data_IF_949328209429
#
_entry.id   IF_949328209429
#
_cell.length_a   1.000
_cell.length_b   1.000
_cell.length_c   1.000
_cell.angle_alpha   90.00
_cell.angle_beta   90.00
_cell.angle_gamma   90.00
#
_symmetry.space_group_name_H-M   'P 1'
#
loop_
_entity.id
_entity.type
_entity.pdbx_description
1 polymer ?
#
# COMPACT_ATOMS: atom_id res chain seq x y z
N UNK A 1 -28.40 12.05 16.22
CA UNK A 1 -28.15 10.69 15.61
C UNK A 1 -26.44 11.10 15.50
N UNK A 2 -25.46 9.89 15.75
CA UNK A 2 -24.69 9.54 15.39
C UNK A 2 -24.07 9.80 14.46
N UNK A 3 -22.72 10.22 13.81
CA UNK A 3 -22.17 10.08 12.60
C UNK A 3 -20.45 8.84 12.66
N UNK A 4 -20.99 8.54 11.61
CA UNK A 4 -19.42 7.38 11.29
C UNK A 4 -18.13 8.34 10.94
N UNK A 5 -17.19 8.28 11.31
CA UNK A 5 -15.57 8.69 10.73
C UNK A 5 -14.38 7.38 10.31
N UNK A 6 -13.90 7.80 9.25
CA UNK A 6 -12.80 7.52 8.66
C UNK A 6 -11.55 8.16 8.78
N UNK A 7 -10.41 7.31 9.11
CA UNK A 7 -9.53 7.92 9.03
C UNK A 7 -8.48 7.15 8.30
N UNK A 8 -7.24 8.23 7.72
CA UNK A 8 -6.14 7.04 7.04
C UNK A 8 -5.18 7.73 7.13
N UNK A 9 -4.01 7.40 8.69
CA UNK A 9 -3.24 7.68 9.64
C UNK A 9 -1.70 7.19 9.17
N UNK A 10 -0.80 8.14 8.29
CA UNK A 10 0.42 8.09 7.95
C UNK A 10 0.98 8.56 8.78
N UNK A 11 2.42 8.27 8.82
CA UNK A 11 3.58 9.07 9.47
C UNK A 11 3.61 10.35 9.59
N UNK A 12 2.74 11.44 8.79
CA UNK A 12 3.52 12.58 8.20
C UNK A 12 1.85 13.47 8.27
N UNK A 13 0.86 12.63 7.86
CA UNK A 13 -0.45 13.25 7.65
C UNK A 13 -1.45 12.25 8.17
N UNK A 14 -2.26 12.70 8.78
CA UNK A 14 -3.56 12.17 9.58
C UNK A 14 -4.78 12.66 8.39
N UNK A 15 -5.67 11.85 7.42
CA UNK A 15 -6.80 12.20 6.92
C UNK A 15 -7.94 11.63 7.21
N UNK A 16 -8.77 12.05 7.50
CA UNK A 16 -10.36 12.38 7.96
C UNK A 16 -11.25 12.42 7.30
N UNK A 17 -12.59 11.87 7.31
CA UNK A 17 -13.10 11.97 6.44
C UNK A 17 -15.27 11.23 7.57
N UNK A 18 -16.24 11.87 6.92
CA UNK A 18 -17.47 11.87 7.97
C UNK A 18 -18.04 10.48 6.68
N UNK A 19 -18.60 10.08 7.00
CA UNK A 19 -19.03 8.79 6.42
C UNK A 19 -20.67 9.11 5.96
N UNK A 20 -21.36 9.97 4.87
CA UNK A 20 -22.66 10.24 4.44
C UNK A 20 -22.86 9.70 3.73
N UNK A 21 -24.30 9.11 3.88
CA UNK A 21 -24.93 8.43 2.42
C UNK A 21 -23.94 7.23 2.38
N UNK A 22 -23.05 6.00 3.20
CA UNK A 22 -22.22 4.99 2.55
C UNK A 22 -21.28 5.86 1.34
N UNK A 23 -20.79 7.18 1.61
CA UNK A 23 -19.53 7.89 0.93
C UNK A 23 -18.85 9.07 1.57
N UNK A 24 -17.67 9.25 1.49
CA UNK A 24 -17.10 10.47 2.18
C UNK A 24 -17.17 11.52 2.26
N UNK A 25 -17.59 12.24 3.02
CA UNK A 25 -17.53 13.72 3.04
C UNK A 25 -16.83 14.29 4.20
N UNK A 26 -16.69 16.06 3.81
CA UNK A 26 -15.84 16.46 4.44
C UNK A 26 -14.34 15.92 4.80
N UNK A 27 -13.81 15.46 3.61
CA UNK A 27 -12.41 15.17 3.85
C UNK A 27 -11.31 16.07 4.38
N UNK A 28 -11.06 15.75 5.57
CA UNK A 28 -9.48 17.08 6.04
C UNK A 28 -8.11 15.98 6.33
N UNK A 29 -6.97 16.86 5.32
CA UNK A 29 -6.01 16.32 6.07
C UNK A 29 -5.18 17.57 7.30
N UNK A 30 -5.06 16.60 7.98
CA UNK A 30 -4.13 17.50 9.51
C UNK A 30 -2.47 17.03 9.88
N UNK A 31 -1.87 17.50 9.80
CA UNK A 31 -0.38 16.99 10.38
C UNK A 31 -0.47 16.74 11.63
N UNK A 32 0.24 15.30 11.59
CA UNK A 32 0.70 14.51 12.71
C UNK A 32 1.22 15.68 13.46
N UNK A 33 2.45 15.79 13.01
CA UNK A 33 2.89 16.93 14.09
C UNK A 33 2.48 17.78 14.92
N UNK A 34 1.28 18.45 13.96
CA UNK A 34 0.47 19.29 15.11
C UNK A 34 -0.30 18.75 16.08
N UNK A 35 -0.38 17.56 16.50
CA UNK A 35 -0.93 17.06 17.84
C UNK A 35 -0.21 16.00 18.39
N UNK A 36 -0.56 15.60 19.69
CA UNK A 36 0.07 15.18 20.49
C UNK A 36 -0.76 13.70 20.52
N UNK A 37 -1.55 13.24 19.59
CA UNK A 37 -2.44 12.13 19.68
C UNK A 37 -3.47 11.85 18.54
N UNK A 38 -3.86 10.99 18.26
CA UNK A 38 -5.08 10.21 17.71
C UNK A 38 -5.95 11.09 17.65
N UNK A 39 -6.53 11.10 19.10
CA UNK A 39 -7.89 11.73 20.18
C UNK A 39 -7.30 13.02 19.67
N UNK A 40 -6.34 13.81 20.08
CA UNK A 40 -6.28 15.39 20.18
C UNK A 40 -6.77 16.01 18.15
N UNK A 41 -6.25 14.79 17.81
CA UNK A 41 -6.36 15.28 16.11
C UNK A 41 -8.09 14.87 15.44
N UNK A 42 -8.57 13.80 15.87
CA UNK A 42 -9.96 13.88 16.05
C UNK A 42 -10.66 14.67 16.57
N UNK A 43 -10.40 14.75 18.01
CA UNK A 43 -11.34 16.32 18.39
C UNK A 43 -11.47 17.39 17.79
N UNK A 44 -9.81 17.71 16.89
CA UNK A 44 -9.98 18.73 16.05
C UNK A 44 -10.59 18.50 15.00
N UNK A 45 -10.41 17.39 14.25
CA UNK A 45 -11.74 17.08 13.14
C UNK A 45 -12.62 17.55 13.30
N UNK A 46 -13.47 16.52 14.17
CA UNK A 46 -14.60 16.79 14.98
C UNK A 46 -15.51 17.68 15.11
N UNK A 47 -14.63 18.85 15.80
CA UNK A 47 -14.78 20.32 16.66
C UNK A 47 -15.15 21.04 15.12
N UNK A 48 -14.19 21.19 14.26
CA UNK A 48 -13.95 21.58 13.13
C UNK A 48 -15.46 21.27 11.89
N UNK A 49 -15.18 20.06 11.91
CA UNK A 49 -16.26 19.81 10.84
C UNK A 49 -17.58 19.12 11.17
N UNK A 50 -17.93 18.67 12.09
CA UNK A 50 -18.97 18.27 13.01
C UNK A 50 -19.70 18.86 14.22
N UNK A 51 -19.30 19.79 14.43
CA UNK A 51 -19.70 20.58 15.80
C UNK A 51 -21.24 20.32 16.14
N UNK A 52 -21.32 19.74 17.38
CA UNK A 52 -22.64 18.96 18.53
C UNK A 52 -22.92 17.48 17.59
N UNK A 53 -22.24 17.04 16.97
CA UNK A 53 -22.47 15.28 16.36
C UNK A 53 -21.67 14.69 17.60
N UNK A 54 -22.29 13.40 17.39
CA UNK A 54 -21.43 12.63 18.59
C UNK A 54 -21.02 11.20 17.84
N UNK A 55 -19.92 10.88 18.17
CA UNK A 55 -19.30 9.70 16.93
C UNK A 55 -19.95 8.45 17.59
N UNK A 56 -20.96 7.54 16.21
CA UNK A 56 -21.09 6.39 16.34
C UNK A 56 -20.02 5.43 16.19
N UNK A 57 -19.82 5.27 14.98
CA UNK A 57 -18.63 4.29 14.66
C UNK A 57 -17.44 5.06 14.45
N UNK A 58 -15.75 4.17 14.39
CA UNK A 58 -14.98 5.10 14.00
C UNK A 58 -13.75 3.53 13.46
N UNK A 59 -13.71 3.66 11.98
CA UNK A 59 -12.27 2.81 11.49
C UNK A 59 -11.29 3.94 11.43
N UNK A 60 -9.98 3.01 11.27
CA UNK A 60 -8.89 3.74 11.12
C UNK A 60 -7.81 2.99 10.62
N UNK A 61 -7.13 3.34 9.04
CA UNK A 61 -6.24 2.62 8.91
C UNK A 61 -4.70 3.02 9.70
N UNK A 62 -3.81 2.76 9.88
CA UNK A 62 -2.75 3.26 10.70
C UNK A 62 -1.44 2.41 10.21
N UNK A 63 -0.73 3.26 9.40
CA UNK A 63 1.05 2.89 9.02
C UNK A 63 1.44 2.30 9.88
N UNK A 64 1.32 0.80 10.00
CA UNK A 64 2.30 0.11 10.65
C UNK A 64 1.61 -1.54 11.16
N UNK A 65 2.04 -2.35 11.98
CA UNK A 65 1.45 -3.01 12.63
C UNK A 65 0.25 -3.08 13.34
N UNK A 66 -0.79 -3.74 12.73
CA UNK A 66 -2.03 -3.93 13.78
C UNK A 66 -2.37 -4.79 14.91
N UNK A 67 -1.87 -4.86 16.04
CA UNK A 67 -2.06 -6.32 17.22
C UNK A 67 -2.87 -6.09 18.20
N UNK A 68 -4.01 -6.79 18.21
CA UNK A 68 -4.76 -6.62 19.55
C UNK A 68 -5.55 -5.40 19.57
N UNK A 69 -5.75 -4.84 18.05
CA UNK A 69 -6.78 -3.61 17.83
C UNK A 69 -5.81 -2.53 18.79
N UNK A 70 -4.47 -2.92 18.78
CA UNK A 70 -3.42 -1.59 18.99
C UNK A 70 -2.32 -1.72 17.72
N UNK A 71 -1.72 -0.33 17.68
CA UNK A 71 -0.73 -0.11 17.22
C UNK A 71 -0.17 1.43 17.87
N UNK A 72 1.17 1.49 16.63
CA UNK A 72 2.19 2.80 16.92
C UNK A 72 2.85 3.54 16.11
N UNK A 73 2.52 4.41 15.54
CA UNK A 73 3.27 5.02 14.51
C UNK A 73 5.11 4.74 14.85
N UNK A 74 5.46 4.15 13.99
CA UNK A 74 6.98 4.50 13.98
C UNK A 74 7.78 6.04 14.08
N UNK A 75 7.21 6.81 13.44
CA UNK A 75 8.00 7.97 12.73
C UNK A 75 7.26 9.19 13.92
N UNK A 76 6.22 8.86 14.35
CA UNK A 76 5.23 9.56 15.60
C UNK A 76 4.67 8.76 16.77
N UNK A 77 5.26 9.42 17.83
CA UNK A 77 4.80 8.96 19.06
C UNK A 77 3.49 8.53 19.22
N UNK A 78 2.60 8.33 18.71
CA UNK A 78 0.78 8.13 18.78
C UNK A 78 0.84 6.80 18.80
N UNK A 79 0.35 6.58 19.81
CA UNK A 79 -0.24 5.24 19.90
C UNK A 79 -2.14 5.12 20.09
N UNK A 80 -1.93 3.97 19.85
CA UNK A 80 -3.33 3.42 18.88
C UNK A 80 -4.13 2.56 19.93
N UNK A 81 -5.39 2.55 20.41
CA UNK A 81 -5.86 1.41 21.23
C UNK A 81 -7.52 1.42 21.46
N UNK A 82 -8.05 0.72 20.20
CA UNK A 82 -9.41 0.97 20.01
C UNK A 82 -10.20 1.07 21.11
N UNK A 83 -9.99 0.26 22.35
CA UNK A 83 -10.81 0.31 23.41
C UNK A 83 -10.30 1.36 23.95
N UNK A 84 -9.42 2.03 24.25
CA UNK A 84 -9.45 3.41 24.96
C UNK A 84 -10.06 4.66 24.04
N UNK A 85 -9.49 4.90 23.30
CA UNK A 85 -10.39 5.51 21.85
C UNK A 85 -12.10 5.53 21.88
N UNK A 86 -12.58 4.29 22.03
CA UNK A 86 -13.59 3.69 21.90
C UNK A 86 -14.56 4.32 23.47
N UNK A 87 -13.75 4.66 24.68
CA UNK A 87 -14.56 4.75 25.87
C UNK A 87 -13.99 6.44 26.28
N UNK A 88 -13.07 6.66 25.22
CA UNK A 88 -12.98 8.66 25.70
C UNK A 88 -13.80 9.39 24.86
N UNK A 89 -14.07 8.84 23.07
CA UNK A 89 -15.49 9.07 22.62
C UNK A 89 -16.50 8.93 23.19
N UNK A 90 -16.82 7.81 23.78
CA UNK A 90 -17.81 7.23 23.80
C UNK A 90 -18.87 7.05 22.46
N UNK A 91 -17.86 6.18 21.64
CA UNK A 91 -18.46 5.55 20.83
C UNK A 91 -18.81 4.05 20.40
N UNK A 92 -19.63 3.53 19.70
CA UNK A 92 -20.40 2.59 19.72
C UNK A 92 -19.31 1.50 19.16
N UNK A 93 -18.27 1.73 18.23
CA UNK A 93 -17.74 1.09 17.72
C UNK A 93 -16.18 1.47 17.22
N UNK A 94 -15.13 1.23 17.46
CA UNK A 94 -13.85 1.30 17.23
C UNK A 94 -13.23 -0.14 16.74
N UNK A 95 -12.44 0.21 15.17
CA UNK A 95 -11.61 -0.69 14.85
C UNK A 95 -10.36 0.03 13.93
N UNK A 96 -9.38 -0.72 14.21
CA UNK A 96 -8.13 -0.22 13.48
C UNK A 96 -7.67 -1.20 12.34
N UNK A 97 -7.39 -0.99 11.30
CA UNK A 97 -6.88 -1.89 10.14
C UNK A 97 -5.28 -1.33 9.99
N UNK A 98 -4.64 -2.06 9.63
CA UNK A 98 -3.41 -1.96 8.66
C UNK A 98 -3.40 -1.03 7.60
N UNK A 99 -2.75 0.13 7.23
CA UNK A 99 -2.61 0.81 5.86
C UNK A 99 -2.92 -0.14 5.02
N UNK A 100 -2.04 -1.09 4.91
CA UNK A 100 -2.19 -2.03 3.35
C UNK A 100 -3.02 -3.00 3.35
N UNK A 101 -3.74 -3.27 4.81
CA UNK A 101 -5.57 -3.76 5.08
C UNK A 101 -6.31 -2.95 4.65
N UNK A 102 -6.77 -1.94 4.83
CA UNK A 102 -7.59 -1.22 4.38
C UNK A 102 -7.44 -0.60 2.79
N UNK A 103 -6.55 -0.43 2.66
CA UNK A 103 -6.04 -0.78 0.88
C UNK A 103 -6.42 -2.05 0.38
N UNK A 104 -6.54 -2.84 0.38
CA UNK A 104 -7.54 -4.06 0.21
C UNK A 104 -8.73 -4.02 0.17
N UNK A 105 -9.21 -3.52 1.36
CA UNK A 105 -10.84 -3.62 1.91
C UNK A 105 -10.83 -2.16 0.50
N UNK A 106 -10.19 -1.74 0.27
CA UNK A 106 -10.73 -0.81 -0.80
C UNK A 106 -11.90 -1.41 -2.12
N UNK A 107 -10.98 -2.63 -2.45
CA UNK A 107 -11.17 -3.18 -3.28
C UNK A 107 -12.67 -3.85 -3.07
N UNK A 108 -13.25 -4.12 -2.02
CA UNK A 108 -14.51 -4.95 -2.01
C UNK A 108 -15.49 -4.08 -1.93
N UNK A 109 -15.64 -2.24 -1.92
CA UNK A 109 -16.44 -1.49 -2.15
C UNK A 109 -16.24 -0.80 -3.29
N UNK A 110 -16.56 0.12 -3.50
CA UNK A 110 -16.40 0.93 -4.70
C UNK A 110 -15.49 1.30 -5.79
N UNK A 111 -14.80 1.30 -5.00
CA UNK A 111 -13.00 1.36 -5.40
C UNK A 111 -12.89 0.22 -6.42
N UNK A 112 -13.74 -0.99 -6.37
CA UNK A 112 -13.19 -2.09 -7.06
C UNK A 112 -13.73 -1.82 -8.67
N UNK A 113 -14.06 -0.43 -8.90
CA UNK A 113 -14.69 -0.18 -10.12
C UNK A 113 -13.66 1.11 -10.85
N UNK A 114 -12.72 1.67 -9.70
CA UNK A 114 -12.05 2.69 -10.00
C UNK A 114 -10.65 1.74 -10.03
N UNK A 115 -10.68 0.73 -11.08
CA UNK A 115 -9.24 0.39 -11.30
C UNK A 115 -9.03 0.08 -12.64
N UNK A 116 -7.77 1.03 -13.08
CA UNK A 116 -7.08 0.74 -14.42
C UNK A 116 -6.43 -0.50 -15.02
N UNK A 117 -7.13 -1.49 -16.01
CA UNK A 117 -6.42 -2.55 -16.28
C UNK A 117 -4.90 -2.32 -17.32
N UNK A 118 -4.28 -2.79 -17.24
CA UNK A 118 -2.81 -2.73 -17.89
C UNK A 118 -2.88 -3.95 -18.20
N UNK A 119 -3.23 -5.33 -17.80
CA UNK A 119 -3.66 -6.26 -18.65
C UNK A 119 -4.28 -7.19 -18.38
N UNK A 120 -5.05 -7.97 -18.99
CA UNK A 120 -6.83 -8.63 -19.04
C UNK A 120 -7.73 -7.41 -18.86
N UNK A 121 -9.25 -7.67 -18.69
CA UNK A 121 -10.15 -6.97 -18.07
C UNK A 121 -11.08 -7.55 -17.11
N UNK A 122 -11.92 -6.35 -16.88
CA UNK A 122 -12.45 -7.25 -15.21
C UNK A 122 -13.08 -8.19 -15.69
N UNK A 123 -13.95 -8.64 -17.20
CA UNK A 123 -14.08 -9.98 -17.28
C UNK A 123 -13.48 -10.87 -17.32
N UNK A 124 -12.07 -10.79 -17.07
CA UNK A 124 -11.26 -11.84 -16.93
C UNK A 124 -10.74 -12.08 -15.03
N UNK A 125 -11.44 -11.48 -14.30
CA UNK A 125 -12.02 -11.93 -12.61
C UNK A 125 -12.75 -12.90 -12.53
N UNK A 126 -12.73 -13.89 -11.59
CA UNK A 126 -13.39 -14.55 -11.19
C UNK A 126 -14.31 -13.75 -10.12
N UNK A 127 -15.51 -14.13 -9.69
CA UNK A 127 -16.15 -13.82 -8.35
C UNK A 127 -15.58 -13.93 -6.88
N UNK A 128 -15.41 -15.40 -7.19
CA UNK A 128 -14.58 -16.05 -6.27
C UNK A 128 -12.88 -16.00 -6.27
N UNK A 129 -12.22 -16.11 -5.28
CA UNK A 129 -10.66 -16.55 -5.64
C UNK A 129 -9.86 -15.33 -4.69
N UNK A 130 -9.17 -15.73 -4.69
CA UNK A 130 -7.64 -14.97 -4.36
C UNK A 130 -7.06 -13.62 -5.11
N UNK A 131 -7.01 -12.63 -4.61
CA UNK A 131 -6.36 -11.16 -5.15
C UNK A 131 -5.18 -10.87 -4.24
N UNK A 132 -4.07 -10.40 -5.16
CA UNK A 132 -2.61 -9.24 -4.34
C UNK A 132 -3.00 -8.13 -4.70
N UNK A 133 -2.41 -7.37 -3.82
CA UNK A 133 -2.65 -5.80 -3.69
C UNK A 133 -1.08 -5.54 -3.34
N UNK A 134 -0.17 -4.67 -3.82
CA UNK A 134 0.85 -4.49 -3.59
C UNK A 134 1.48 -3.31 -3.83
N UNK A 135 2.33 -2.39 -3.58
CA UNK A 135 2.32 -1.23 -4.04
C UNK A 135 3.56 -0.56 -3.37
N UNK A 136 4.68 -0.10 -4.08
CA UNK A 136 5.79 0.71 -3.51
C UNK A 136 5.25 1.88 -3.29
N UNK A 137 5.88 2.83 -2.09
CA UNK A 137 5.30 3.60 -1.13
C UNK A 137 7.36 4.23 -0.44
N UNK A 138 6.72 4.97 0.77
CA UNK A 138 8.32 4.84 1.45
C UNK A 138 9.06 3.74 1.85
N UNK A 139 7.86 3.01 1.94
CA UNK A 139 8.22 1.45 1.78
C UNK A 139 7.70 0.59 0.62
N UNK A 140 7.41 -1.09 1.43
CA UNK A 140 6.80 -1.87 -0.21
C UNK A 140 5.38 -2.78 0.62
N UNK A 141 4.27 -2.11 0.94
CA UNK A 141 3.28 -2.75 1.66
C UNK A 141 2.27 -3.74 0.71
N UNK A 142 2.44 -4.77 1.15
CA UNK A 142 1.35 -5.85 0.47
C UNK A 142 0.28 -6.51 1.32
N UNK A 143 -0.56 -6.74 1.03
CA UNK A 143 -1.86 -7.37 1.15
C UNK A 143 -2.50 -8.47 0.36
N UNK A 144 -3.39 -9.00 1.11
CA UNK A 144 -3.99 -10.10 0.33
C UNK A 144 -5.45 -10.11 0.60
N UNK A 145 -6.68 -10.36 -0.06
CA UNK A 145 -7.78 -10.38 -0.17
C UNK A 145 -8.37 -11.73 -0.93
N UNK A 146 -9.05 -12.40 0.49
CA UNK A 146 -10.30 -13.29 -0.96
C UNK A 146 -12.01 -13.01 -1.26
N UNK A 147 -12.54 -13.56 -2.03
CA UNK A 147 -13.64 -13.56 -2.23
C UNK A 147 -13.95 -14.87 -2.04
N UNK A 148 -15.34 -14.88 -1.37
CA UNK A 148 -15.80 -16.22 -0.87
C UNK A 148 -17.54 -16.01 -0.46
N UNK A 149 -18.31 -17.26 -0.62
CA UNK A 149 -19.69 -17.06 -0.27
C UNK A 149 -20.05 -16.30 1.13
N UNK A 150 -19.21 -16.53 2.08
CA UNK A 150 -19.75 -15.70 3.24
C UNK A 150 -18.95 -13.88 3.42
N UNK A 151 -18.94 -13.48 2.00
CA UNK A 151 -17.93 -12.12 1.85
C UNK A 151 -16.69 -12.48 1.85
N UNK A 152 -15.84 -11.09 2.04
CA UNK A 152 -14.29 -10.43 1.76
C UNK A 152 -13.45 -10.85 2.99
N UNK A 153 -12.61 -11.83 2.64
CA UNK A 153 -11.82 -11.89 3.77
C UNK A 153 -10.35 -10.86 3.22
N UNK A 154 -9.88 -10.38 4.19
CA UNK A 154 -8.45 -9.72 4.02
C UNK A 154 -7.30 -9.82 5.06
N UNK A 155 -6.16 -9.88 4.31
CA UNK A 155 -5.33 -9.88 5.38
C UNK A 155 -3.85 -9.43 5.08
N UNK A 156 -3.46 -8.22 5.84
CA UNK A 156 -2.26 -7.89 5.72
C UNK A 156 -1.28 -8.61 5.42
N UNK A 157 0.00 -8.35 5.27
CA UNK A 157 1.23 -9.43 5.46
C UNK A 157 3.08 -8.13 5.43
N UNK A 158 3.79 -8.46 5.41
CA UNK A 158 5.35 -8.00 5.45
C UNK A 158 5.86 -8.72 4.18
N UNK A 159 5.07 -9.01 2.95
CA UNK A 159 5.69 -9.40 1.81
C UNK A 159 6.41 -8.78 0.94
N UNK A 160 6.66 -7.48 1.15
CA UNK A 160 7.40 -6.33 0.91
C UNK A 160 9.13 -6.88 1.48
N UNK A 161 9.18 -7.54 2.99
CA UNK A 161 10.12 -7.88 3.72
C UNK A 161 11.13 -9.20 3.11
N UNK A 162 9.82 -10.00 2.45
CA UNK A 162 10.94 -11.49 1.91
C UNK A 162 11.98 -11.10 1.21
N UNK A 163 12.91 -11.85 1.06
CA UNK A 163 14.42 -11.57 0.25
C UNK A 163 13.91 -11.20 -1.13
N UNK A 164 14.76 -10.16 -1.54
CA UNK A 164 15.24 -10.19 -2.94
C UNK A 164 15.56 -11.16 -3.91
N UNK A 165 15.13 -11.98 -5.12
CA UNK A 165 15.95 -12.69 -5.62
C UNK A 165 16.23 -11.82 -7.07
N UNK A 166 17.79 -11.78 -7.41
CA UNK A 166 18.55 -11.04 -8.10
C UNK A 166 18.36 -11.95 -9.47
N UNK A 167 18.30 -11.14 -10.11
CA UNK A 167 18.34 -12.14 -11.40
C UNK A 167 19.92 -12.38 -12.52
N UNK A 168 20.25 -12.71 -12.98
CA UNK A 168 21.34 -12.71 -13.91
C UNK A 168 22.57 -11.97 -13.19
N UNK A 169 23.74 -12.25 -13.98
CA UNK A 169 25.06 -11.64 -13.17
C UNK A 169 24.90 -9.81 -12.95
N UNK A 170 24.73 -9.06 -13.70
CA UNK A 170 24.63 -7.84 -13.25
C UNK A 170 23.70 -7.78 -12.09
N UNK A 171 22.42 -8.23 -11.51
CA UNK A 171 21.56 -7.96 -10.18
C UNK A 171 22.11 -8.75 -9.04
N UNK A 172 23.59 -10.28 -9.37
CA UNK A 172 23.79 -10.80 -8.17
C UNK A 172 24.84 -10.09 -7.63
N UNK A 173 25.91 -9.04 -9.05
CA UNK A 173 26.77 -8.37 -8.25
C UNK A 173 26.42 -7.06 -7.37
N UNK A 174 25.13 -6.30 -7.95
CA UNK A 174 24.14 -5.03 -7.06
C UNK A 174 24.03 -5.90 -5.27
N UNK A 175 23.51 -7.62 -5.54
CA UNK A 175 22.80 -8.08 -4.36
C UNK A 175 24.29 -8.17 -3.43
N UNK A 176 24.92 -8.53 -4.17
CA UNK A 176 26.51 -9.09 -3.09
C UNK A 176 27.34 -7.65 -2.46
N UNK A 177 27.05 -5.95 -3.45
CA UNK A 177 27.47 -5.20 -2.59
C UNK A 177 26.20 -4.47 -1.73
N UNK A 178 25.02 -4.72 -1.80
CA UNK A 178 23.78 -4.57 -0.91
C UNK A 178 24.21 -5.29 0.36
N UNK A 179 24.38 -6.51 0.54
CA UNK A 179 24.94 -7.55 1.54
C UNK A 179 25.68 -7.06 2.02
N UNK A 180 26.90 -6.73 1.65
CA UNK A 180 27.97 -5.85 2.32
C UNK A 180 27.57 -4.51 3.60
N UNK A 181 26.29 -4.39 2.73
CA UNK A 181 25.58 -3.06 4.19
C UNK A 181 24.37 -3.71 5.26
N UNK A 182 23.97 -4.44 4.74
CA UNK A 182 22.66 -5.06 5.01
C UNK A 182 22.95 -7.04 5.59
N UNK A 183 22.29 -6.91 6.44
CA UNK A 183 21.96 -8.46 6.69
C UNK A 183 20.88 -9.25 6.04
N UNK A 184 19.88 -8.13 5.68
CA UNK A 184 19.06 -8.71 4.79
C UNK A 184 18.48 -7.79 3.59
N UNK A 185 18.76 -8.21 2.50
CA UNK A 185 18.01 -7.91 1.16
C UNK A 185 16.76 -7.52 0.86
N UNK A 186 15.66 -7.25 1.21
CA UNK A 186 14.05 -7.46 0.94
C UNK A 186 14.00 -6.89 -0.40
N UNK A 187 12.46 -7.62 -0.90
CA UNK A 187 12.61 -6.47 -2.06
C UNK A 187 11.93 -4.95 -1.93
N UNK A 188 11.28 -4.59 -0.65
CA UNK A 188 11.70 -3.14 -0.06
C UNK A 188 12.85 -2.70 -0.63
N UNK A 189 13.99 -3.25 -0.52
CA UNK A 189 15.55 -2.57 -0.17
C UNK A 189 15.98 -2.00 -1.62
N UNK A 190 15.19 -2.81 -2.72
CA UNK A 190 14.89 -2.54 -4.44
C UNK A 190 13.51 -2.09 -4.57
N UNK A 191 12.50 -2.03 -4.26
CA UNK A 191 11.24 -1.78 -4.78
C UNK A 191 10.59 -0.68 -4.34
N UNK A 192 10.98 0.07 -3.78
CA UNK A 192 10.54 1.19 -2.90
C UNK A 192 10.86 2.60 -2.99
N UNK A 193 10.48 3.64 -2.53
CA UNK A 193 11.35 4.81 -3.30
C UNK A 193 12.59 4.90 -2.17
N UNK A 194 12.77 4.36 -1.16
CA UNK A 194 13.82 4.52 -0.18
C UNK A 194 14.67 3.06 -1.00
N UNK A 195 14.42 2.28 -1.50
CA UNK A 195 15.12 1.02 -2.62
C UNK A 195 15.50 1.59 -3.72
N UNK A 196 14.90 2.46 -4.43
CA UNK A 196 15.60 3.05 -5.38
C UNK A 196 16.60 3.84 -4.93
N UNK A 197 16.50 4.45 -4.34
CA UNK A 197 18.23 5.18 -3.88
C UNK A 197 19.15 4.50 -3.63
N UNK A 198 19.03 3.63 -3.38
CA UNK A 198 19.85 2.82 -2.36
C UNK A 198 20.28 1.79 -3.56
N UNK A 199 19.49 1.53 -4.86
CA UNK A 199 19.82 1.03 -5.83
C UNK A 199 20.81 2.06 -6.96
N UNK A 200 20.62 3.38 -6.83
CA UNK A 200 21.09 3.94 -7.83
C UNK A 200 22.43 4.12 -7.21
N UNK A 201 22.68 4.08 -5.86
CA UNK A 201 24.03 4.50 -4.98
C UNK A 201 24.82 3.05 -5.39
N UNK A 202 24.42 2.24 -5.46
CA UNK A 202 24.85 0.58 -5.40
C UNK A 202 25.69 0.63 -6.68
N UNK A 203 24.82 1.05 -8.34
CA UNK A 203 25.25 0.85 -9.13
C UNK A 203 26.34 2.02 -9.97
N UNK A 204 26.27 3.73 -9.04
CA UNK A 204 27.37 4.27 -9.02
C UNK A 204 28.58 3.47 -8.34
N UNK A 205 28.25 2.77 -7.09
CA UNK A 205 29.57 2.34 -6.55
C UNK A 205 30.23 1.13 -7.30
N UNK A 206 29.31 0.24 -8.33
CA UNK A 206 29.89 -1.00 -8.77
C UNK A 206 30.46 -0.41 -9.74
N UNK A 207 30.06 0.54 -10.98
CA UNK A 207 30.15 1.32 -12.19
C UNK A 207 31.44 2.14 -12.32
N UNK A 208 31.72 2.46 -10.95
CA UNK A 208 32.93 3.69 -10.12
C UNK A 208 32.64 4.56 -10.86
N UNK A 209 31.33 5.25 -11.03
CA UNK A 209 31.17 6.44 -11.04
C UNK A 209 30.42 7.23 -10.24
N UNK A 210 30.46 8.52 -10.37
CA UNK A 210 30.47 9.73 -9.02
C UNK A 210 29.03 9.52 -8.23
N UNK A 211 28.65 8.89 -7.60
CA UNK A 211 27.24 9.77 -7.13
C UNK A 211 26.85 10.88 -6.78
N UNK A 212 25.57 11.16 -7.42
CA UNK A 212 25.06 12.80 -6.96
C UNK A 212 23.99 12.70 -5.97
N UNK A 213 23.92 13.58 -4.90
CA UNK A 213 22.68 13.33 -3.94
C UNK A 213 21.19 13.52 -4.75
N UNK A 214 21.03 12.66 -5.04
CA UNK A 214 19.52 12.38 -5.83
C UNK A 214 18.58 11.88 -4.60
N UNK A 215 17.38 12.02 -4.63
CA UNK A 215 15.78 11.75 -4.06
C UNK A 215 15.56 10.99 -5.57
N UNK A 216 14.46 10.37 -4.49
CA UNK A 216 13.59 8.79 -5.66
C UNK A 216 13.39 9.98 -7.02
N UNK A 217 12.29 11.18 -6.80
CA UNK A 217 12.23 11.54 -7.49
C UNK A 217 12.86 12.48 -8.99
N UNK A 218 13.82 12.99 -8.24
CA UNK A 218 15.30 13.17 -9.19
C UNK A 218 15.62 11.88 -9.91
N UNK A 219 15.62 10.79 -8.95
CA UNK A 219 16.22 9.44 -10.05
C UNK A 219 15.14 9.05 -10.98
N UNK A 220 13.78 9.17 -10.90
CA UNK A 220 13.09 9.08 -11.78
C UNK A 220 13.38 9.68 -13.40
N UNK A 221 12.89 11.20 -12.73
CA UNK A 221 13.23 12.33 -13.74
C UNK A 221 14.24 11.97 -14.53
N UNK A 222 15.55 12.04 -14.30
CA UNK A 222 16.97 11.16 -14.58
C UNK A 222 16.58 10.20 -15.43
N UNK A 223 16.31 8.90 -14.66
CA UNK A 223 16.12 7.80 -15.67
C UNK A 223 15.20 7.70 -16.77
N UNK A 224 14.00 8.30 -16.73
CA UNK A 224 12.59 8.67 -17.68
C UNK A 224 13.34 9.80 -18.67
N UNK A 225 14.29 10.39 -18.57
CA UNK A 225 14.85 11.54 -19.66
C UNK A 225 15.90 10.63 -20.35
N UNK A 226 17.01 9.51 -19.57
CA UNK A 226 17.99 9.12 -20.16
C UNK A 226 19.44 9.92 -19.87
N UNK A 227 19.02 10.73 -18.89
CA UNK A 227 20.57 11.67 -18.77
C UNK A 227 21.05 11.03 -17.79
N UNK A 228 21.08 9.67 -16.90
CA UNK A 228 21.63 9.29 -16.49
C UNK A 228 21.69 7.77 -16.58
N UNK A 229 22.74 7.24 -16.73
CA UNK A 229 22.36 5.34 -17.09
C UNK A 229 22.32 5.11 -16.07
N UNK A 230 22.80 5.18 -15.08
CA UNK A 230 22.96 4.59 -13.33
C UNK A 230 21.45 4.98 -13.09
N UNK A 231 20.43 6.29 -12.93
CA UNK A 231 19.18 6.07 -12.86
C UNK A 231 18.28 5.45 -13.90
N UNK A 232 18.90 5.29 -14.66
CA UNK A 232 17.77 4.22 -15.22
C UNK A 232 17.60 2.79 -15.17
N UNK A 233 19.37 2.58 -15.38
CA UNK A 233 19.05 1.15 -14.17
C UNK A 233 18.43 0.59 -13.49
N UNK A 234 18.71 1.68 -12.49
CA UNK A 234 18.08 1.76 -11.16
C UNK A 234 16.27 1.41 -11.33
N UNK A 235 15.80 1.95 -12.08
CA UNK A 235 14.20 2.15 -12.51
C UNK A 235 13.99 1.09 -13.01
N UNK A 236 14.46 0.47 -14.22
CA UNK A 236 14.59 -0.85 -14.59
C UNK A 236 14.37 -2.07 -14.02
N UNK A 237 15.55 -1.88 -13.02
CA UNK A 237 15.77 -2.83 -12.41
C UNK A 237 14.77 -3.22 -11.20
N UNK A 238 14.18 -1.53 -10.24
CA UNK A 238 12.85 -1.16 -9.69
C UNK A 238 11.52 -1.92 -10.27
N UNK A 239 11.45 -1.67 -11.64
CA UNK A 239 9.59 -2.30 -11.86
C UNK A 239 9.91 -3.74 -12.42
N UNK A 240 11.26 -4.42 -13.04
CA UNK A 240 11.34 -5.66 -12.49
C UNK A 240 11.35 -6.58 -11.49
N UNK A 241 11.78 -5.82 -10.31
CA UNK A 241 11.93 -6.63 -9.42
C UNK A 241 10.40 -6.37 -8.32
N UNK A 242 9.82 -5.43 -8.34
CA UNK A 242 8.50 -5.26 -8.57
C UNK A 242 6.91 -5.77 -8.76
N UNK A 243 7.88 -6.33 -9.95
CA UNK A 243 7.21 -7.74 -10.93
C UNK A 243 7.67 -8.88 -10.27
N UNK A 244 8.62 -9.34 -10.26
CA UNK A 244 9.15 -10.49 -9.93
C UNK A 244 8.04 -10.74 -8.41
N UNK A 245 7.87 -10.05 -7.59
CA UNK A 245 7.57 -10.05 -6.35
C UNK A 245 5.63 -10.14 -6.09
N UNK A 246 5.50 -9.35 -7.26
CA UNK A 246 4.05 -9.38 -7.55
C UNK A 246 3.86 -10.34 -8.54
N UNK A 247 4.50 -11.29 -9.78
CA UNK A 247 4.52 -12.71 -9.65
C UNK A 247 4.36 -13.91 -8.80
N UNK A 248 5.54 -13.51 -8.24
CA UNK A 248 5.64 -14.82 -6.83
C UNK A 248 4.21 -15.02 -6.03
N UNK A 249 3.97 -14.08 -5.17
CA UNK A 249 2.48 -13.62 -4.58
C UNK A 249 1.73 -14.07 -5.66
N UNK A 250 1.60 -13.95 -6.38
CA UNK A 250 0.10 -14.50 -7.33
C UNK A 250 0.67 -15.90 -7.51
N UNK A 251 1.64 -16.40 -7.70
CA UNK A 251 1.88 -18.21 -7.94
C UNK A 251 1.27 -18.98 -6.19
N UNK A 252 1.86 -17.77 -5.06
CA UNK A 252 1.77 -18.39 -4.13
C UNK A 252 0.18 -18.87 -3.62
N UNK A 253 -0.46 -17.78 -3.79
CA UNK A 253 -2.05 -17.24 -3.33
C UNK A 253 -2.94 -17.64 -4.70
N UNK A 254 -2.76 -18.57 -5.74
CA UNK A 254 -3.27 -18.12 -6.97
C UNK A 254 -3.95 -17.79 -7.26
N UNK A 255 -3.47 -16.63 -7.36
CA UNK A 255 -4.19 -14.87 -7.91
C UNK A 255 -4.93 -15.05 -9.15
N UNK A 256 -5.69 -14.82 -8.66
CA UNK A 256 -7.33 -14.27 -10.37
C UNK A 256 -7.00 -12.85 -9.78
N UNK A 257 -6.22 -11.64 -9.32
CA UNK A 257 -6.13 -10.65 -10.14
C UNK A 257 -4.96 -10.24 -9.31
N UNK A 258 -3.79 -8.85 -9.22
CA UNK A 258 -2.85 -8.66 -8.80
C UNK A 258 -3.29 -6.99 -9.67
N UNK A 259 -3.59 -6.24 -8.12
CA UNK A 259 -3.44 -4.75 -8.11
C UNK A 259 -2.45 -4.04 -7.40
N UNK A 260 -1.69 -2.89 -8.14
CA UNK A 260 -0.92 -2.30 -8.08
C UNK A 260 -1.46 -0.68 -7.59
N UNK A 261 -0.60 -0.32 -6.30
CA UNK A 261 -0.99 0.93 -5.55
C UNK A 261 0.04 1.90 -5.07
N UNK A 262 -0.24 2.57 -4.32
CA UNK A 262 0.79 3.64 -3.55
C UNK A 262 1.24 4.75 -4.46
N UNK A 263 1.76 5.24 -3.56
CA UNK A 263 2.09 6.97 -4.11
C UNK A 263 3.26 7.10 -5.25
N UNK A 264 4.46 5.88 -4.90
CA UNK A 264 5.15 5.54 -6.29
C UNK A 264 4.21 5.63 -7.79
N UNK A 265 3.18 4.22 -7.83
CA UNK A 265 2.54 3.65 -8.89
C UNK A 265 1.42 5.16 -9.37
N UNK A 266 1.13 5.54 -8.45
CA UNK A 266 0.48 6.92 -8.76
C UNK A 266 1.33 8.28 -9.70
N UNK A 267 2.31 8.13 -9.00
CA UNK A 267 3.03 9.82 -9.78
C UNK A 267 3.69 8.81 -10.99
N UNK A 268 4.33 8.07 -10.93
CA UNK A 268 4.63 7.66 -12.34
C UNK A 268 3.71 7.41 -13.47
N UNK A 269 2.31 7.17 -13.19
CA UNK A 269 1.63 6.68 -14.35
C UNK A 269 1.73 6.52 -15.18
N UNK A 270 1.72 7.03 -16.74
CA UNK A 270 2.26 6.84 -18.18
C UNK A 270 3.43 6.58 -18.12
N UNK A 271 4.20 7.20 -17.33
CA UNK A 271 5.47 6.99 -16.92
C UNK A 271 6.07 5.50 -16.15
N UNK A 272 5.35 4.72 -15.65
CA UNK A 272 5.32 3.21 -15.48
C UNK A 272 6.04 2.50 -16.45
N UNK A 273 7.33 1.75 -16.39
CA UNK A 273 7.79 0.88 -17.49
C UNK A 273 7.47 -0.49 -16.99
N UNK A 274 6.17 -0.42 -17.81
CA UNK A 274 5.26 -1.95 -17.45
C UNK A 274 5.60 -3.24 -18.31
N UNK A 275 6.18 -2.84 -19.26
CA UNK A 275 6.92 -3.93 -19.95
C UNK A 275 8.45 -4.36 -19.02
N UNK A 276 9.08 -3.85 -18.44
CA UNK A 276 10.03 -4.01 -17.27
C UNK A 276 9.26 -5.10 -16.14
N UNK A 277 8.05 -4.15 -15.62
CA UNK A 277 7.32 -4.69 -14.53
C UNK A 277 6.89 -6.08 -15.00
N UNK A 278 6.73 -6.47 -16.31
CA UNK A 278 5.74 -7.62 -16.75
C UNK A 278 6.39 -8.57 -17.33
N UNK A 279 7.80 -8.44 -17.45
CA UNK A 279 8.49 -9.17 -17.48
C UNK A 279 8.93 -10.09 -16.19
N UNK A 280 9.01 -8.91 -15.24
CA UNK A 280 9.49 -9.58 -14.03
C UNK A 280 8.46 -10.46 -13.38
N UNK A 281 6.94 -10.16 -13.76
CA UNK A 281 5.83 -10.99 -13.36
C UNK A 281 5.32 -11.99 -14.19
N UNK A 282 5.94 -11.95 -15.37
CA UNK A 282 5.31 -13.24 -16.45
C UNK A 282 6.38 -14.31 -16.46
N UNK A 283 7.42 -14.07 -15.89
CA UNK A 283 8.51 -15.14 -16.31
C UNK A 283 8.65 -16.24 -15.41
N UNK A 284 8.30 -16.70 -15.09
CA UNK A 284 8.25 -18.28 -13.86
C UNK A 284 8.18 -19.54 -14.70
N UNK A 285 9.18 -19.48 -15.97
CA UNK A 285 9.67 -20.61 -16.09
C UNK A 285 8.39 -21.47 -17.03
N UNK A 286 8.20 -23.22 -16.25
CA UNK A 286 7.28 -23.76 -17.11
C UNK A 286 5.30 -23.34 -16.57
N UNK A 287 5.67 -21.92 -15.87
CA UNK A 287 3.70 -21.40 -14.98
C UNK A 287 3.44 -20.46 -15.62
N UNK A 288 4.93 -19.82 -16.70
CA UNK A 288 4.59 -17.97 -16.82
C UNK A 288 3.10 -18.26 -17.93
N UNK A 289 2.64 -19.35 -18.27
CA UNK A 289 1.27 -19.14 -19.09
C UNK A 289 0.10 -19.31 -17.65
N UNK A 290 0.10 -19.16 -16.17
CA UNK A 290 -1.14 -19.24 -15.04
C UNK A 290 -0.54 -17.41 -14.94
N UNK A 291 0.72 -16.54 -14.96
CA UNK A 291 0.85 -15.17 -14.91
C UNK A 291 0.08 -14.57 -15.84
N UNK A 292 0.31 -14.78 -17.04
CA UNK A 292 0.15 -14.50 -18.53
C UNK A 292 -1.54 -14.27 -18.60
N UNK A 293 -2.01 -15.16 -18.00
CA UNK A 293 -3.54 -15.07 -17.91
C UNK A 293 -3.91 -14.28 -16.58
N UNK A 294 -3.36 -13.53 -15.72
CA UNK A 294 -3.57 -13.21 -14.51
C UNK A 294 -3.79 -11.65 -14.73
N UNK A 295 -5.02 -11.43 -14.54
CA UNK A 295 -5.11 -9.51 -14.92
C UNK A 295 -4.42 -8.82 -13.78
N UNK A 296 -3.92 -7.85 -14.38
CA UNK A 296 -2.99 -6.88 -13.60
C UNK A 296 -3.44 -5.56 -14.06
N UNK A 297 -4.08 -4.71 -12.66
CA UNK A 297 -4.57 -3.72 -12.45
C UNK A 297 -4.13 -2.63 -11.61
N UNK A 298 -3.88 -1.26 -11.60
CA UNK A 298 -3.66 -0.33 -10.94
C UNK A 298 -5.19 0.52 -10.12
N UNK A 299 -4.45 0.60 -8.65
CA UNK A 299 -6.29 1.44 -8.22
C UNK A 299 -6.29 3.14 -8.30
N UNK A 300 -6.70 3.14 -8.95
CA UNK A 300 -6.58 5.03 -9.26
C UNK A 300 -6.95 5.84 -8.62
N UNK A 301 -7.95 5.34 -7.90
CA UNK A 301 -8.77 6.63 -6.45
C UNK A 301 -7.03 6.76 -5.62
N UNK A 302 -7.21 8.13 -5.32
CA UNK A 302 -6.52 8.64 -4.31
C UNK A 302 -6.53 8.85 -3.40
N UNK A 303 -7.27 7.99 -2.44
CA UNK A 303 -7.36 7.83 -1.16
C UNK A 303 -7.92 6.39 -0.81
N UNK A 304 -7.36 5.36 -0.89
CA UNK A 304 -7.54 4.34 -1.15
C UNK A 304 -7.97 3.59 0.65
N UNK A 305 -7.06 3.90 1.36
CA UNK A 305 -6.94 3.76 2.82
C UNK A 305 -8.17 4.14 3.66
N UNK A 306 -8.96 5.30 3.12
CA UNK A 306 -10.24 5.98 3.45
C UNK A 306 -11.29 5.32 3.02
N UNK A 307 -11.24 4.78 1.62
CA UNK A 307 -12.21 4.22 1.30
C UNK A 307 -12.12 2.52 1.72
N UNK A 308 -10.78 2.16 1.96
CA UNK A 308 -10.88 0.88 2.42
C UNK A 308 -11.46 0.75 4.01
N UNK A 309 -11.05 2.09 4.57
CA UNK A 309 -12.01 1.95 6.03
C UNK A 309 -13.80 2.12 6.05
N UNK A 310 -14.08 2.49 5.04
CA UNK A 310 -15.68 2.86 4.78
C UNK A 310 -15.84 1.50 4.07
N UNK A 311 -15.67 0.62 3.16
CA UNK A 311 -15.98 -0.80 3.04
C UNK A 311 -15.90 -1.52 4.02
N UNK A 312 -15.26 -1.46 5.06
CA UNK A 312 -15.03 -2.07 6.38
C UNK A 312 -16.37 -2.02 7.16
N UNK A 313 -16.39 -0.27 7.52
CA UNK A 313 -17.69 -0.09 8.24
C UNK A 313 -19.24 -0.66 7.04
N UNK A 314 -19.18 -1.01 6.48
CA UNK A 314 -20.13 -1.27 5.16
C UNK A 314 -20.72 -2.95 5.60
N UNK A 315 -19.59 -3.55 5.70
CA UNK A 315 -19.55 -5.04 6.00
C UNK A 315 -19.76 -5.52 7.35
N UNK A 316 -19.14 -4.69 8.21
CA UNK A 316 -19.24 -4.92 10.19
C UNK A 316 -20.66 -5.00 10.06
N UNK A 317 -21.02 -6.48 10.35
CA UNK A 317 -22.52 -6.28 11.07
C UNK A 317 -22.55 -6.35 12.39
N UNK A 318 -24.21 -5.70 12.84
CA UNK A 318 -24.52 -5.25 13.90
C UNK A 318 -23.77 -6.57 14.99
N UNK A 319 -23.40 -8.24 14.92
CA UNK A 319 -23.36 -8.94 15.63
C UNK A 319 -21.75 -8.80 15.85
N UNK A 320 -20.99 -8.23 14.78
CA UNK A 320 -19.12 -7.97 14.97
C UNK A 320 -19.36 -6.68 16.07
N UNK A 321 -19.95 -5.84 16.07
CA UNK A 321 -20.06 -4.68 16.85
C UNK A 321 -20.27 -5.16 18.37
N UNK A 322 -20.39 -5.88 18.79
CA UNK A 322 -20.68 -6.20 20.49
C UNK A 322 -20.07 -7.43 20.88
N UNK A 323 -18.75 -8.29 20.41
CA UNK A 323 -17.26 -8.63 20.72
C UNK A 323 -16.34 -7.94 20.87
#
# INVERSE_FOLDING_TARGET
MGIDVVADIGGTNARFAVVRNGQLANVKTLPVNAFDGVLAALHAYLASEMPGHVLSRFCSAVAGPVQDQKATLTNAQWAFDSEAIRGELQADYVHLLNDWEAVAWSLTGRCSADVTYWQGGPSDVPAFGAQVVIGPGTGLGVAHLWAAAGGWQVVSGEGGHVTWAPKGERQLRLANLLYQRMDHVSFERVASGQGLVGLYETICRLDNVTKQNLDAASIVAMGLSNQSAACREALEIFHHALGVLAGNLALVCAATRVCLAGGVVQRLGASFMFDEFWRGFSEKGRLSHLLQKTPVACIANEQPGLEGCLAWLSQASPRELVT
#
